data_IF_682296918065
#
_entry.id   IF_682296918065
#
_cell.length_a   1.000
_cell.length_b   1.000
_cell.length_c   1.000
_cell.angle_alpha   90.00
_cell.angle_beta   90.00
_cell.angle_gamma   90.00
#
_symmetry.space_group_name_H-M   'P 1'
#
loop_
_entity.id
_entity.type
_entity.pdbx_description
1 polymer ?
#
# COMPACT_ATOMS: atom_id res chain seq x y z
N UNK A 1 -10.74 8.63 -12.34
CA UNK A 1 -10.07 9.42 -11.93
C UNK A 1 -8.86 9.42 -10.48
N UNK A 2 -9.86 9.77 -9.26
CA UNK A 2 -8.87 9.57 -7.90
C UNK A 2 -8.77 8.45 -7.48
N UNK A 3 -9.31 7.11 -8.04
CA UNK A 3 -9.14 5.86 -8.05
C UNK A 3 -8.02 5.19 -8.63
N UNK A 4 -7.36 5.59 -9.90
CA UNK A 4 -6.30 5.47 -10.56
C UNK A 4 -4.97 6.37 -10.27
N UNK A 5 -5.52 7.56 -9.96
CA UNK A 5 -4.20 8.32 -9.01
C UNK A 5 -3.90 7.35 -7.26
N UNK A 6 -5.05 6.81 -7.16
CA UNK A 6 -4.48 6.54 -5.28
C UNK A 6 -3.87 5.16 -5.42
N UNK A 7 -4.22 4.47 -6.83
CA UNK A 7 -3.84 3.42 -7.23
C UNK A 7 -2.83 3.33 -7.76
N UNK A 8 -1.90 4.41 -8.31
CA UNK A 8 -1.00 4.50 -9.04
C UNK A 8 -0.12 4.79 -7.62
N UNK A 9 -0.22 5.61 -6.58
CA UNK A 9 0.34 6.03 -5.48
C UNK A 9 0.49 4.83 -4.64
N UNK A 10 -0.43 4.17 -4.70
CA UNK A 10 0.44 3.00 -3.22
C UNK A 10 1.01 2.23 -4.54
N UNK A 11 0.84 1.74 -6.25
CA UNK A 11 1.99 1.22 -6.08
C UNK A 11 3.41 1.69 -6.54
N UNK A 12 3.72 3.12 -6.30
CA UNK A 12 5.02 3.81 -5.97
C UNK A 12 5.34 3.69 -4.82
N UNK A 13 4.34 3.74 -3.94
CA UNK A 13 4.36 3.08 -2.03
C UNK A 13 5.05 2.27 -1.82
N UNK A 14 4.53 0.91 -2.45
CA UNK A 14 5.34 -0.29 -2.20
C UNK A 14 6.20 -0.95 -3.16
N UNK A 15 6.50 0.27 -4.25
CA UNK A 15 7.93 -0.63 -4.87
C UNK A 15 8.72 0.47 -4.34
N UNK A 16 8.43 1.59 -4.10
CA UNK A 16 9.60 2.50 -3.35
C UNK A 16 10.18 1.54 -1.66
N UNK A 17 8.88 1.53 -0.58
CA UNK A 17 9.09 0.60 0.31
C UNK A 17 10.39 -0.67 0.28
N UNK A 18 9.59 -1.44 -0.92
CA UNK A 18 10.71 -2.43 -0.68
C UNK A 18 12.03 -2.31 -1.00
N UNK A 19 12.53 -1.43 -1.55
CA UNK A 19 14.07 -0.52 -1.47
C UNK A 19 14.65 0.24 -0.86
N UNK A 20 13.74 0.80 -0.36
CA UNK A 20 14.59 1.73 0.83
C UNK A 20 14.32 1.39 2.42
N UNK A 21 13.80 0.49 2.33
CA UNK A 21 13.27 -0.34 4.19
C UNK A 21 14.80 -1.03 3.93
N UNK A 22 14.57 -1.71 2.99
CA UNK A 22 15.50 -2.91 3.34
C UNK A 22 16.85 -2.83 3.47
N UNK A 23 17.32 -1.43 2.29
CA UNK A 23 19.15 -1.31 2.14
C UNK A 23 19.01 -0.38 4.09
N UNK A 24 18.32 0.38 4.57
CA UNK A 24 18.61 0.92 5.94
C UNK A 24 18.35 0.40 7.17
N UNK A 25 17.51 -0.96 7.56
CA UNK A 25 16.99 -1.83 8.36
C UNK A 25 17.95 -2.65 8.44
N UNK A 26 18.33 -3.28 6.96
CA UNK A 26 19.61 -4.61 6.84
C UNK A 26 20.43 -4.03 7.61
N UNK A 27 21.28 -2.93 7.57
CA UNK A 27 22.48 -2.76 8.21
C UNK A 27 22.67 -2.75 9.77
N UNK A 28 21.16 -2.37 10.09
CA UNK A 28 20.77 -2.33 11.71
C UNK A 28 20.43 -3.65 11.76
N UNK A 29 19.81 -4.19 11.63
CA UNK A 29 19.66 -5.56 12.06
C UNK A 29 21.07 -6.74 12.02
N UNK A 30 21.57 -6.52 11.00
CA UNK A 30 22.93 -7.41 10.77
C UNK A 30 23.97 -7.17 12.05
N UNK A 31 23.91 -6.09 12.51
CA UNK A 31 25.02 -5.74 13.81
C UNK A 31 24.45 -5.98 14.75
N UNK A 32 22.91 -6.21 15.38
CA UNK A 32 22.24 -6.55 16.19
C UNK A 32 22.14 -8.05 16.66
N UNK A 33 21.53 -8.24 15.65
CA UNK A 33 21.08 -9.59 15.27
C UNK A 33 21.57 -10.97 14.52
N UNK A 34 22.18 -10.36 13.60
CA UNK A 34 22.48 -11.52 12.82
C UNK A 34 21.74 -12.09 11.62
N UNK A 35 22.62 -12.29 10.79
CA UNK A 35 22.24 -12.69 9.43
C UNK A 35 20.77 -13.58 9.37
N UNK A 36 20.24 -14.19 9.27
CA UNK A 36 19.16 -15.60 10.14
C UNK A 36 18.06 -14.06 10.36
N UNK A 37 18.09 -13.62 11.00
CA UNK A 37 16.68 -12.26 11.65
C UNK A 37 16.72 -11.35 10.42
N UNK A 38 17.70 -10.92 9.47
CA UNK A 38 17.48 -9.94 8.45
C UNK A 38 17.00 -10.74 7.41
N UNK A 39 17.05 -11.90 7.07
CA UNK A 39 16.48 -12.51 5.53
C UNK A 39 15.35 -13.20 5.85
N UNK A 40 14.81 -12.98 6.98
CA UNK A 40 13.46 -13.17 7.70
C UNK A 40 13.18 -11.86 7.63
N UNK A 41 13.45 -11.03 8.15
CA UNK A 41 13.01 -9.20 8.32
C UNK A 41 12.46 -9.20 6.49
N UNK A 42 13.74 -9.28 5.89
CA UNK A 42 13.89 -8.75 4.15
C UNK A 42 12.70 -9.50 3.55
N UNK A 43 12.07 -11.35 3.83
CA UNK A 43 11.24 -11.76 3.06
C UNK A 43 9.72 -10.83 3.20
N UNK A 44 9.57 -10.84 4.82
CA UNK A 44 8.34 -10.46 4.83
C UNK A 44 8.15 -8.67 4.86
N UNK A 45 9.13 -8.10 4.29
CA UNK A 45 9.31 -6.66 3.99
C UNK A 45 9.47 -6.54 2.66
N UNK A 46 9.52 -7.78 1.80
CA UNK A 46 9.19 -7.52 0.12
C UNK A 46 8.22 -8.68 0.16
N UNK A 47 7.04 -8.92 0.88
CA UNK A 47 6.05 -9.72 0.50
C UNK A 47 4.91 -8.55 0.89
N UNK A 48 4.90 -8.01 1.69
CA UNK A 48 4.13 -7.05 2.38
C UNK A 48 4.24 -5.70 1.38
N UNK A 49 5.75 -5.44 0.81
CA UNK A 49 5.78 -4.46 -0.63
C UNK A 49 5.00 -4.84 -1.63
N UNK A 50 5.31 -6.05 -2.27
CA UNK A 50 4.14 -6.72 -3.16
C UNK A 50 2.89 -6.49 -3.14
N UNK A 51 2.59 -6.99 -1.73
CA UNK A 51 1.05 -6.73 -1.46
C UNK A 51 0.40 -5.48 -1.64
N UNK A 52 1.13 -4.55 -1.19
CA UNK A 52 0.71 -2.78 -1.22
C UNK A 52 0.83 -2.73 -3.08
N UNK A 53 1.99 -3.33 -3.63
CA UNK A 53 1.78 -3.45 -5.20
C UNK A 53 1.00 -3.99 -5.79
N UNK A 54 0.58 -5.00 -5.67
CA UNK A 54 -0.89 -5.45 -5.64
C UNK A 54 -2.12 -5.19 -5.35
N UNK A 55 -2.08 -4.21 -4.15
CA UNK A 55 -3.61 -3.78 -4.23
C UNK A 55 -3.56 -2.62 -4.86
N UNK A 56 -2.63 -1.70 -4.90
CA UNK A 56 -2.57 -0.48 -5.89
C UNK A 56 -2.72 -0.87 -7.88
N UNK A 57 -2.32 -1.75 -7.97
CA UNK A 57 -2.66 -2.64 -9.39
C UNK A 57 -4.21 -2.86 -9.40
N UNK A 58 -4.65 -3.94 -8.26
CA UNK A 58 -6.08 -3.70 -8.36
C UNK A 58 -7.05 -2.79 -8.39
N UNK A 59 -6.73 -1.65 -7.64
CA UNK A 59 -7.04 -0.65 -6.93
C UNK A 59 -7.22 0.00 -8.43
N UNK A 60 -6.35 0.61 -8.89
CA UNK A 60 -6.24 1.09 -10.20
C UNK A 60 -7.12 0.33 -11.41
N UNK A 61 -7.32 -0.78 -11.36
CA UNK A 61 -7.96 -1.89 -12.34
C UNK A 61 -9.77 -1.74 -11.93
N UNK A 62 -10.12 -1.59 -10.81
CA UNK A 62 -11.14 -1.11 -9.88
C UNK A 62 -11.86 0.07 -10.17
N UNK A 63 -10.97 0.94 -10.80
CA UNK A 63 -10.75 2.77 -10.80
C UNK A 63 -11.21 2.52 -12.67
N UNK A 64 -10.75 1.67 -13.11
CA UNK A 64 -11.14 1.58 -14.66
C UNK A 64 -12.28 0.88 -14.66
N UNK A 65 -13.10 0.10 -13.68
CA UNK A 65 -14.34 -0.84 -13.74
C UNK A 65 -15.44 0.44 -13.82
N UNK A 66 -14.95 1.15 -12.55
CA UNK A 66 -16.06 2.11 -12.30
C UNK A 66 -16.80 3.35 -13.74
N UNK A 67 -15.73 3.31 -14.28
CA UNK A 67 -16.14 4.26 -15.61
C UNK A 67 -16.98 3.45 -16.79
N UNK A 68 -17.07 2.05 -16.46
CA UNK A 68 -17.98 1.04 -16.86
C UNK A 68 -19.89 1.17 -16.38
N UNK A 69 -20.06 -0.08 -16.91
CA UNK A 69 -21.64 -0.08 -16.69
C UNK A 69 -21.60 -1.10 -15.37
N UNK A 70 -20.31 -1.61 -14.50
CA UNK A 70 -20.17 -2.40 -13.74
C UNK A 70 -19.58 -1.78 -12.50
N UNK A 71 -20.43 -0.49 -11.89
CA UNK A 71 -20.03 0.31 -10.96
C UNK A 71 -20.24 -0.69 -9.29
N UNK A 72 -20.44 -1.46 -9.19
CA UNK A 72 -20.68 -2.33 -8.06
C UNK A 72 -19.79 -3.20 -7.80
N UNK A 73 -19.52 -4.21 -9.09
CA UNK A 73 -18.29 -4.68 -8.79
C UNK A 73 -16.85 -3.95 -8.69
N UNK A 74 -16.77 -2.84 -9.32
CA UNK A 74 -15.44 -2.08 -9.36
C UNK A 74 -15.45 -1.36 -7.75
N UNK A 75 -16.39 -1.26 -6.65
CA UNK A 75 -17.00 -1.10 -6.01
C UNK A 75 -16.06 -1.86 -4.88
N UNK A 76 -16.49 -3.09 -5.01
CA UNK A 76 -16.08 -4.40 -4.27
C UNK A 76 -14.70 -4.24 -4.26
N UNK A 77 -13.95 -4.47 -5.59
CA UNK A 77 -12.69 -4.45 -6.14
C UNK A 77 -11.75 -3.88 -5.31
N UNK A 78 -12.31 -1.78 -5.37
CA UNK A 78 -11.96 -1.20 -4.59
C UNK A 78 -11.61 -0.87 -3.18
N UNK A 79 -12.39 -1.81 -2.39
CA UNK A 79 -12.92 -2.25 -1.01
C UNK A 79 -11.48 -2.84 -0.76
N UNK A 80 -11.12 -4.35 -1.30
CA UNK A 80 -10.68 -5.11 -0.92
C UNK A 80 -8.88 -4.92 -0.93
N UNK A 81 -9.29 -4.05 -1.98
CA UNK A 81 -7.50 -3.74 -2.45
C UNK A 81 -6.94 -2.80 -1.55
N UNK A 82 -7.85 -1.58 -1.11
CA UNK A 82 -7.81 -0.68 -0.10
C UNK A 82 -7.49 -1.47 1.42
N UNK A 83 -7.78 -2.35 1.75
CA UNK A 83 -7.66 -3.40 3.00
C UNK A 83 -6.52 -4.03 3.01
N UNK A 84 -6.21 -4.72 1.97
CA UNK A 84 -5.21 -5.40 1.37
C UNK A 84 -3.58 -4.51 1.63
N UNK A 85 -4.17 -3.15 0.63
CA UNK A 85 -2.97 -2.36 1.07
C UNK A 85 -2.74 -1.19 1.98
N UNK A 86 -4.34 -0.95 3.09
CA UNK A 86 -3.98 -0.74 4.24
C UNK A 86 -3.57 -1.72 5.14
N UNK A 87 -3.52 -2.38 5.59
CA UNK A 87 -2.78 -3.42 6.60
C UNK A 87 -1.18 -3.98 5.99
N UNK A 88 -0.84 -3.86 4.73
CA UNK A 88 0.60 -3.82 4.42
C UNK A 88 1.28 -2.54 4.84
N UNK A 89 0.44 -1.41 4.63
CA UNK A 89 1.11 0.10 4.92
C UNK A 89 1.30 -0.02 6.62
N UNK A 90 0.39 -0.57 7.93
CA UNK A 90 -0.02 -0.65 9.05
C UNK A 90 1.15 -2.07 9.45
N UNK A 91 1.42 -2.72 8.73
CA UNK A 91 2.26 -3.80 9.05
C UNK A 91 4.24 -3.27 8.92
N UNK A 92 4.01 -2.45 7.80
CA UNK A 92 5.26 -1.72 7.98
C UNK A 92 5.69 -0.80 9.08
N UNK A 93 4.85 -0.11 9.53
CA UNK A 93 4.93 0.79 10.70
C UNK A 93 5.45 -0.47 12.23
N UNK A 94 4.53 -1.67 12.32
CA UNK A 94 4.34 -2.20 13.41
C UNK A 94 6.42 -2.69 13.31
N UNK A 95 6.63 -2.98 11.89
CA UNK A 95 7.82 -3.74 11.48
C UNK A 95 8.65 -2.45 12.35
N UNK A 96 8.71 -1.51 11.59
CA UNK A 96 9.77 -0.57 12.09
C UNK A 96 9.94 -0.42 13.56
N UNK A 97 8.65 -0.47 14.22
CA UNK A 97 8.62 -0.62 15.52
C UNK A 97 9.36 -1.42 16.52
N UNK A 98 8.92 -2.91 15.85
CA UNK A 98 9.57 -3.93 16.52
C UNK A 98 11.28 -4.29 16.05
N UNK A 99 11.44 -3.45 15.48
CA UNK A 99 13.13 -3.21 14.68
C UNK A 99 13.99 -2.32 15.88
N UNK A 100 12.99 -1.80 16.64
CA UNK A 100 13.58 -0.69 17.53
C UNK A 100 13.66 0.61 17.10
N UNK A 101 13.90 0.82 15.96
CA UNK A 101 13.61 2.15 15.06
C UNK A 101 12.70 3.12 15.25
N UNK A 102 12.47 3.58 16.50
CA UNK A 102 11.45 4.84 16.75
C UNK A 102 11.93 6.20 15.50
N UNK A 103 12.88 6.12 14.70
CA UNK A 103 13.02 7.46 14.09
C UNK A 103 13.16 7.07 12.57
N UNK A 104 12.04 7.07 12.10
CA UNK A 104 11.59 6.74 10.83
C UNK A 104 12.86 7.80 9.88
N UNK A 105 13.44 7.61 8.55
CA UNK A 105 14.53 8.20 7.21
C UNK A 105 13.56 8.52 7.13
N UNK A 106 13.73 9.79 6.36
CA UNK A 106 13.10 10.32 5.18
C UNK A 106 12.91 9.96 4.41
N UNK A 107 13.32 9.01 3.71
CA UNK A 107 12.80 8.16 2.76
C UNK A 107 11.49 7.29 2.84
N UNK A 108 11.65 6.79 4.00
CA UNK A 108 10.73 5.89 4.37
C UNK A 108 9.14 6.37 5.26
N UNK A 109 9.55 8.02 5.60
CA UNK A 109 8.45 9.26 5.81
C UNK A 109 7.34 8.76 4.90
N UNK A 110 8.83 9.35 3.76
CA UNK A 110 7.75 9.86 1.94
C UNK A 110 7.38 8.64 1.43
N UNK A 111 7.44 7.65 1.91
CA UNK A 111 7.31 6.21 1.20
C UNK A 111 6.10 5.88 2.23
N UNK A 112 5.80 5.97 3.57
CA UNK A 112 4.49 5.71 4.00
C UNK A 112 3.34 6.61 3.68
N UNK A 113 4.16 8.17 3.83
CA UNK A 113 2.91 9.36 3.63
C UNK A 113 2.59 8.82 2.15
N UNK A 114 2.87 8.38 0.99
CA UNK A 114 2.61 8.20 -0.53
C UNK A 114 1.65 7.30 -0.18
N UNK A 115 1.80 6.18 0.52
CA UNK A 115 0.74 4.80 0.37
C UNK A 115 -0.49 5.26 1.10
N UNK A 116 -0.36 6.07 2.35
CA UNK A 116 -1.54 6.58 2.94
C UNK A 116 -2.44 7.69 2.08
N UNK A 117 -2.14 8.47 1.38
CA UNK A 117 -2.62 9.37 0.26
C UNK A 117 -2.81 8.72 -0.52
N UNK A 118 -2.49 7.33 -1.18
CA UNK A 118 -3.05 6.28 -1.93
C UNK A 118 -3.82 5.86 -1.48
N UNK A 119 -4.14 5.37 -0.28
CA UNK A 119 -4.87 4.94 0.23
C UNK A 119 -6.60 5.90 0.45
N UNK A 120 -6.35 6.83 1.17
CA UNK A 120 -6.99 8.10 1.27
C UNK A 120 -7.95 8.45 -0.18
N UNK A 121 -6.98 8.49 -1.35
CA UNK A 121 -7.67 8.86 -2.65
C UNK A 121 -8.81 7.92 -3.07
N UNK A 122 -8.01 6.36 -2.69
CA UNK A 122 -9.12 5.49 -3.19
C UNK A 122 -10.07 5.44 -2.27
N UNK A 123 -10.36 5.67 -0.71
CA UNK A 123 -11.64 5.66 -0.72
C UNK A 123 -12.10 6.80 -0.80
N UNK A 124 -12.16 8.14 -1.32
CA UNK A 124 -13.09 8.82 -1.40
C UNK A 124 -13.15 8.73 -3.12
N UNK A 125 -12.69 7.87 -3.80
CA UNK A 125 -13.15 8.05 -5.05
C UNK A 125 -14.35 6.59 -4.88
N UNK A 126 -14.14 5.53 -3.98
CA UNK A 126 -15.29 4.73 -3.61
C UNK A 126 -16.37 6.00 -3.01
N UNK A 127 -16.28 7.18 -2.05
CA UNK A 127 -17.47 7.29 -1.73
C UNK A 127 -17.96 8.34 -2.72
N UNK A 128 -17.29 9.00 -3.23
CA UNK A 128 -17.39 9.74 -4.93
C UNK A 128 -18.70 8.43 -5.34
N UNK A 129 -18.00 7.72 -5.66
CA UNK A 129 -18.76 5.89 -6.92
C UNK A 129 -19.89 5.98 -5.75
N UNK A 130 -19.83 6.53 -4.46
CA UNK A 130 -20.86 5.56 -3.69
C UNK A 130 -22.79 6.84 -4.06
N UNK A 131 -21.66 8.03 -4.07
CA UNK A 131 -22.99 9.69 -4.41
C UNK A 131 -23.65 9.05 -5.49
N UNK A 132 -23.01 8.36 -6.51
CA UNK A 132 -23.51 8.13 -8.05
C UNK A 132 -25.26 7.68 -8.20
N UNK A 133 -26.22 8.19 -8.45
CA UNK A 133 -27.54 7.33 -8.38
C UNK A 133 -27.16 6.21 -9.17
N UNK A 134 -27.80 5.19 -8.41
CA UNK A 134 -27.66 3.47 -9.23
C UNK A 134 -28.92 3.76 -10.35
N UNK A 135 -28.50 4.14 -11.42
CA UNK A 135 -29.37 4.06 -12.63
C UNK A 135 -29.13 2.64 -13.05
N UNK A 136 -29.62 1.39 -12.48
CA UNK A 136 -29.89 0.32 -12.95
C UNK A 136 -30.82 0.20 -14.31
N UNK A 137 -30.69 0.45 -15.19
CA UNK A 137 -31.40 -0.71 -16.30
C UNK A 137 -31.45 -1.66 -16.52
#
# INVERSE_FOLDING_TARGET
MLSILGGVLLILSGASGAIGVVDEIQEGIQLLFGLSLTLTFESIMGGLALLTIVAGIVTTIGGVILTTSHVRFGRRVIMLAIAAGVAGLLMGLVQLVWAGNLVMSMTLQLQQSMGWIGAILAVVARIVAEQKPMVDR
#
